data_IF_001180406808
#
_entry.id   IF_001180406808
#
_cell.length_a   1.000
_cell.length_b   1.000
_cell.length_c   1.000
_cell.angle_alpha   90.00
_cell.angle_beta   90.00
_cell.angle_gamma   90.00
#
_symmetry.space_group_name_H-M   'P 1'
#
loop_
_entity.id
_entity.type
_entity.pdbx_description
1 polymer ?
#
# COMPACT_ATOMS: atom_id res chain seq x y z
N UNK A 1 11.50 -10.34 -13.99
CA UNK A 1 11.27 -8.53 -14.66
C UNK A 1 11.16 -7.46 -13.98
N UNK A 2 10.41 -7.31 -12.66
CA UNK A 2 10.48 -5.58 -12.45
C UNK A 2 11.98 -6.11 -11.60
N UNK A 3 12.34 -7.22 -10.92
CA UNK A 3 13.69 -7.26 -9.93
C UNK A 3 14.59 -7.25 -10.71
N UNK A 4 14.74 -7.87 -12.12
CA UNK A 4 15.63 -7.79 -12.77
C UNK A 4 15.68 -6.38 -13.38
N UNK A 5 15.11 -5.53 -13.54
CA UNK A 5 15.31 -4.11 -14.00
C UNK A 5 16.04 -3.68 -12.59
N UNK A 6 16.06 -3.94 -11.18
CA UNK A 6 16.39 -3.42 -10.57
C UNK A 6 17.83 -3.65 -10.49
N UNK A 7 17.98 -5.01 -10.04
CA UNK A 7 18.99 -5.57 -10.48
C UNK A 7 19.75 -5.17 -11.86
N UNK A 8 19.62 -4.93 -12.63
CA UNK A 8 20.23 -4.48 -13.86
C UNK A 8 20.95 -2.60 -13.51
N UNK A 9 19.70 -2.20 -12.70
CA UNK A 9 20.13 -0.38 -12.49
C UNK A 9 21.50 -0.98 -11.38
N UNK A 10 21.31 -1.70 -10.10
CA UNK A 10 22.28 -1.68 -9.32
C UNK A 10 23.62 -2.36 -9.63
N UNK A 11 23.71 -2.61 -10.67
CA UNK A 11 24.93 -3.03 -11.35
C UNK A 11 25.35 -1.88 -11.82
N UNK A 12 24.94 -1.31 -12.76
CA UNK A 12 24.86 -0.17 -13.49
C UNK A 12 25.63 1.06 -12.89
N UNK A 13 24.76 1.32 -12.15
CA UNK A 13 24.88 2.55 -11.09
C UNK A 13 25.63 2.48 -9.37
N UNK A 14 25.59 1.48 -9.05
CA UNK A 14 26.41 1.18 -7.77
C UNK A 14 25.45 1.73 -6.25
N UNK A 15 25.86 2.42 -5.73
CA UNK A 15 25.53 3.16 -4.59
C UNK A 15 24.97 4.11 -4.82
N UNK A 16 24.97 4.72 -5.98
CA UNK A 16 24.17 5.87 -6.52
C UNK A 16 23.13 5.38 -7.03
N UNK A 17 22.61 4.42 -7.09
CA UNK A 17 21.05 3.60 -7.72
C UNK A 17 20.16 4.24 -6.77
N UNK A 18 19.55 5.61 -6.88
CA UNK A 18 18.08 5.56 -6.67
C UNK A 18 17.21 4.32 -6.64
N UNK A 19 16.28 3.98 -5.71
CA UNK A 19 15.28 2.77 -5.53
C UNK A 19 14.03 3.60 -7.07
N UNK A 20 13.97 2.60 -7.89
CA UNK A 20 12.98 2.39 -8.23
C UNK A 20 11.36 2.50 -7.13
N UNK A 21 10.39 3.31 -6.99
CA UNK A 21 9.53 3.04 -6.33
C UNK A 21 8.42 1.90 -7.34
N UNK A 22 7.38 0.98 -6.36
CA UNK A 22 6.45 0.66 -7.50
C UNK A 22 5.53 1.04 -6.21
N UNK A 23 4.13 1.85 -6.90
CA UNK A 23 2.77 2.06 -6.32
C UNK A 23 2.21 0.64 -6.28
N UNK A 24 1.91 -0.48 -5.39
CA UNK A 24 0.51 -1.27 -5.57
C UNK A 24 -0.63 -0.69 -5.23
N UNK A 25 -1.73 -0.47 -6.22
CA UNK A 25 -3.20 -0.19 -5.80
C UNK A 25 -3.74 -1.59 -5.74
N UNK A 26 -3.95 -2.00 -4.32
CA UNK A 26 -4.62 -3.21 -3.74
C UNK A 26 -6.01 -3.45 -3.51
N UNK A 27 -7.12 -2.13 -4.26
CA UNK A 27 -8.19 -2.24 -4.24
C UNK A 27 -9.01 -3.34 -4.05
N UNK A 28 -8.44 -4.28 -4.96
CA UNK A 28 -9.45 -5.45 -5.79
C UNK A 28 -8.51 -7.05 -4.52
N UNK A 29 -7.62 -6.63 -3.76
CA UNK A 29 -6.76 -8.20 -3.40
C UNK A 29 -7.58 -8.95 -3.03
N UNK A 30 -8.93 -8.86 -2.29
CA UNK A 30 -10.09 -9.89 -1.98
C UNK A 30 -10.81 -9.82 -2.79
N UNK A 31 -10.70 -9.63 -4.04
CA UNK A 31 -11.99 -9.95 -5.10
C UNK A 31 -11.41 -10.59 -6.23
N UNK A 32 -11.39 -12.24 -5.95
CA UNK A 32 -10.75 -12.66 -6.60
C UNK A 32 -11.92 -14.30 -7.49
N UNK A 33 -11.21 -14.46 -8.20
CA UNK A 33 -11.89 -15.43 -9.37
C UNK A 33 -10.91 -16.89 -8.81
N UNK A 34 -12.36 -18.07 -8.95
CA UNK A 34 -11.32 -19.32 -9.09
C UNK A 34 -10.44 -20.06 -7.89
N UNK A 35 -10.95 -19.22 -6.53
CA UNK A 35 -10.33 -19.64 -5.14
C UNK A 35 -8.71 -19.24 -5.29
N UNK A 36 -8.58 -18.07 -6.23
CA UNK A 36 -6.85 -17.94 -6.63
C UNK A 36 -6.58 -17.09 -4.90
N UNK A 37 -5.36 -16.94 -4.48
CA UNK A 37 -4.75 -16.19 -3.31
C UNK A 37 -4.24 -14.94 -3.91
N UNK A 38 -3.94 -13.78 -3.40
CA UNK A 38 -3.46 -12.82 -4.28
C UNK A 38 -2.24 -12.58 -3.22
N UNK A 39 -0.82 -12.46 -4.04
CA UNK A 39 0.21 -12.25 -3.35
C UNK A 39 0.42 -10.64 -3.90
N UNK A 40 1.02 -9.66 -2.68
CA UNK A 40 1.03 -7.96 -2.76
C UNK A 40 2.61 -8.34 -3.38
N UNK A 41 2.67 -7.53 -4.70
CA UNK A 41 3.91 -7.27 -5.16
C UNK A 41 5.02 -6.62 -4.00
N UNK A 42 4.82 -6.39 -2.29
CA UNK A 42 5.00 -5.64 -1.70
C UNK A 42 6.16 -7.12 -1.00
N UNK A 43 5.82 -8.41 -1.02
CA UNK A 43 6.38 -9.18 -0.31
C UNK A 43 7.67 -9.82 -1.18
N UNK A 44 7.47 -9.49 -2.22
CA UNK A 44 8.92 -9.47 -3.30
C UNK A 44 9.79 -8.55 -3.93
N UNK A 45 9.32 -7.13 -3.81
CA UNK A 45 10.22 -5.93 -4.16
C UNK A 45 9.89 -4.87 -2.82
N UNK A 46 11.39 -5.16 -2.61
CA UNK A 46 11.59 -3.74 -1.21
C UNK A 46 10.64 -2.38 -1.38
N UNK A 47 11.01 -1.85 -2.91
CA UNK A 47 10.71 -0.84 -2.44
C UNK A 47 9.68 -0.15 -2.82
N UNK A 48 8.07 -0.57 -2.44
CA UNK A 48 7.05 -0.69 -2.43
C UNK A 48 5.89 -0.23 -1.63
N UNK A 49 5.23 0.74 -1.98
CA UNK A 49 4.33 1.63 -1.72
C UNK A 49 2.84 0.75 -1.66
N UNK A 50 1.92 0.55 -0.72
CA UNK A 50 0.77 -0.14 -0.90
C UNK A 50 -0.11 0.65 -0.63
N UNK A 51 -1.57 0.74 -1.61
CA UNK A 51 -2.30 1.68 -1.35
C UNK A 51 -3.82 0.71 -1.36
N UNK A 52 -4.35 0.75 -0.43
CA UNK A 52 -5.53 -0.34 -0.30
C UNK A 52 -6.81 0.44 0.11
N UNK A 53 -7.72 0.11 -0.25
CA UNK A 53 -9.28 0.55 0.39
C UNK A 53 -10.15 -0.21 0.66
N UNK A 54 -11.35 -0.15 1.20
CA UNK A 54 -12.54 -1.17 1.98
C UNK A 54 -12.98 -0.26 0.56
N UNK A 55 -13.27 0.72 0.01
CA UNK A 55 -14.56 0.44 -0.81
C UNK A 55 -15.09 -0.41 -2.06
N UNK A 56 -14.53 -1.21 -1.66
CA UNK A 56 -14.64 -2.80 -3.40
C UNK A 56 -14.95 -3.79 -2.50
N UNK A 57 -14.00 -4.11 -1.17
CA UNK A 57 -14.45 -4.94 -0.57
C UNK A 57 -15.60 -5.03 0.48
N UNK A 58 -15.81 -3.95 0.62
CA UNK A 58 -17.60 -3.27 1.39
C UNK A 58 -18.38 -2.90 0.23
N UNK A 59 -18.34 -2.68 -0.86
CA UNK A 59 -19.38 -1.98 -1.83
C UNK A 59 -19.92 -0.77 -0.94
N UNK A 60 -19.11 -0.17 0.02
CA UNK A 60 -19.54 0.79 0.25
C UNK A 60 -17.85 1.88 -0.18
N UNK A 61 -18.51 2.77 -1.34
CA UNK A 61 -17.52 3.65 -1.60
C UNK A 61 -17.80 4.71 -0.93
N UNK A 62 -18.90 5.43 0.31
CA UNK A 62 -19.23 6.14 1.05
C UNK A 62 -18.31 6.58 1.92
N UNK A 63 -18.07 5.32 2.89
CA UNK A 63 -17.14 5.16 4.21
C UNK A 63 -15.68 5.70 4.31
N UNK A 64 -14.92 6.23 3.21
CA UNK A 64 -13.72 6.65 2.69
C UNK A 64 -12.67 6.27 3.46
N UNK A 65 -12.40 4.42 3.59
CA UNK A 65 -11.64 4.18 4.12
C UNK A 65 -10.60 3.27 3.45
N UNK A 66 -9.20 3.43 4.16
CA UNK A 66 -8.59 2.99 3.56
C UNK A 66 -7.01 3.26 4.01
N UNK A 67 -5.79 2.72 3.43
CA UNK A 67 -4.29 3.37 3.91
C UNK A 67 -3.72 3.42 2.83
N UNK A 68 -2.52 3.34 3.26
CA UNK A 68 -1.44 3.34 2.63
C UNK A 68 0.10 2.93 3.45
N UNK A 69 0.60 1.98 2.81
CA UNK A 69 1.30 1.04 3.49
C UNK A 69 2.91 1.03 3.05
N UNK A 70 3.80 0.94 3.55
CA UNK A 70 5.28 0.81 3.16
C UNK A 70 5.41 -1.09 3.03
N UNK A 71 6.29 -1.39 2.26
CA UNK A 71 7.18 -2.97 2.54
C UNK A 71 7.51 -2.91 3.60
N UNK A 72 7.22 -3.90 4.46
CA UNK A 72 8.21 -4.17 5.67
C UNK A 72 9.78 -4.60 5.30
N UNK A 73 10.17 -4.70 3.68
CA UNK A 73 11.63 -4.54 3.53
C UNK A 73 12.30 -3.16 2.75
N UNK A 74 11.22 -2.73 3.01
CA UNK A 74 12.20 -1.16 2.50
C UNK A 74 12.74 -0.74 3.49
N UNK A 75 14.55 0.22 3.48
CA UNK A 75 14.88 0.15 4.42
C UNK A 75 14.87 1.38 5.35
N UNK A 76 15.52 1.10 6.96
CA UNK A 76 14.66 1.87 7.83
C UNK A 76 15.08 3.37 7.34
N UNK A 77 15.66 3.94 7.04
CA UNK A 77 15.69 5.71 6.85
C UNK A 77 14.90 5.94 6.49
N UNK A 78 13.89 4.93 5.19
CA UNK A 78 13.41 5.82 4.22
C UNK A 78 12.02 5.26 5.06
N UNK A 79 12.00 4.73 6.00
CA UNK A 79 10.53 4.49 6.69
C UNK A 79 10.47 5.19 7.38
N UNK A 80 10.80 5.96 8.25
CA UNK A 80 11.26 7.16 9.43
C UNK A 80 10.72 8.16 8.62
N UNK A 81 11.85 9.05 7.30
CA UNK A 81 11.54 9.82 6.57
C UNK A 81 9.71 9.65 6.22
N UNK A 82 9.41 8.41 5.31
CA UNK A 82 8.15 8.92 5.20
C UNK A 82 7.08 8.74 6.43
N UNK A 83 7.35 8.11 7.64
CA UNK A 83 6.14 8.25 8.57
C UNK A 83 6.13 9.89 9.13
N UNK A 84 7.15 10.54 9.09
CA UNK A 84 7.50 11.70 9.19
C UNK A 84 6.46 13.10 8.30
N UNK A 85 7.16 12.27 6.95
CA UNK A 85 6.69 13.44 5.68
C UNK A 85 5.05 13.09 5.17
N UNK A 86 4.76 11.56 5.31
CA UNK A 86 3.09 11.18 4.74
C UNK A 86 2.79 12.01 5.91
N UNK A 87 2.25 12.03 6.93
CA UNK A 87 0.82 12.79 7.42
C UNK A 87 1.12 14.09 7.18
N UNK A 88 2.06 14.69 7.04
CA UNK A 88 2.29 16.17 6.72
C UNK A 88 1.64 17.01 5.42
N UNK A 89 1.86 15.83 4.56
CA UNK A 89 1.76 15.94 3.18
C UNK A 89 0.05 15.42 3.02
N UNK A 90 -0.36 14.61 3.35
CA UNK A 90 -1.72 14.62 3.50
C UNK A 90 -2.79 15.84 4.25
N UNK A 91 -1.89 16.20 5.37
CA UNK A 91 -2.30 17.64 6.33
C UNK A 91 -2.10 18.63 4.90
N UNK A 92 -1.42 18.83 4.46
CA UNK A 92 -1.15 19.85 3.49
C UNK A 92 -2.15 19.82 2.42
N UNK A 93 -2.33 18.66 2.21
CA UNK A 93 -2.95 18.36 0.87
C UNK A 93 -4.49 18.61 0.64
N UNK A 94 -5.28 18.91 2.06
CA UNK A 94 -6.60 19.11 2.40
C UNK A 94 -7.50 17.54 2.30
N UNK A 95 -6.83 16.54 2.19
CA UNK A 95 -7.09 15.11 2.52
C UNK A 95 -6.52 14.74 3.89
N UNK A 96 -7.48 15.49 4.29
CA UNK A 96 -7.54 14.75 5.68
C UNK A 96 -7.19 13.09 6.35
N UNK A 97 -7.14 12.72 7.76
CA UNK A 97 -7.43 11.18 8.05
C UNK A 97 -9.01 10.91 7.44
N UNK A 98 -8.57 9.76 7.50
CA UNK A 98 -10.35 8.74 6.99
C UNK A 98 -11.23 9.21 8.29
N UNK A 99 -12.82 8.80 8.63
CA UNK A 99 -13.91 8.84 8.88
C UNK A 99 -13.12 8.39 10.37
N UNK A 100 -13.44 9.15 11.57
CA UNK A 100 -12.89 8.76 12.76
C UNK A 100 -13.61 6.98 13.03
N UNK A 101 -15.44 7.33 12.91
CA UNK A 101 -15.66 5.90 13.23
C UNK A 101 -15.22 4.35 12.50
N UNK A 102 -15.56 4.67 11.56
CA UNK A 102 -14.89 3.17 10.81
C UNK A 102 -13.09 2.98 11.14
N UNK A 103 -12.72 4.44 11.39
CA UNK A 103 -10.64 3.70 12.10
C UNK A 103 -11.40 3.11 13.16
N UNK A 104 -12.11 3.04 14.63
CA UNK A 104 -12.65 2.57 15.69
C UNK A 104 -13.07 1.11 15.70
N UNK A 105 -13.39 0.70 14.02
CA UNK A 105 -14.03 -0.47 13.96
C UNK A 105 -13.55 -1.27 12.80
N UNK A 106 -12.05 -0.86 12.56
CA UNK A 106 -11.09 -1.50 11.54
C UNK A 106 -11.25 -3.10 12.05
N UNK A 107 -10.75 -3.65 13.07
CA UNK A 107 -11.08 -4.77 13.74
C UNK A 107 -11.79 -5.41 13.15
N UNK A 108 -13.48 -4.82 13.02
CA UNK A 108 -14.88 -5.54 12.44
C UNK A 108 -14.87 -5.41 11.31
N UNK A 109 -13.98 -4.13 10.84
CA UNK A 109 -14.25 -4.32 9.28
C UNK A 109 -13.35 -5.24 8.45
N UNK A 110 -12.82 -5.59 8.57
CA UNK A 110 -11.26 -6.39 8.35
C UNK A 110 -11.92 -7.70 8.00
N UNK A 111 -13.22 -8.42 9.12
CA UNK A 111 -13.61 -9.34 8.69
C UNK A 111 -14.67 -9.35 7.95
N UNK A 112 -15.03 -8.33 7.44
CA UNK A 112 -16.06 -8.09 6.29
C UNK A 112 -15.63 -8.63 4.79
N UNK A 113 -16.70 -9.03 4.42
CA UNK A 113 -16.33 -9.03 2.70
C UNK A 113 -17.86 -9.62 2.15
N UNK A 114 -18.18 -8.65 1.07
CA UNK A 114 -19.33 -8.95 0.17
C UNK A 114 -18.99 -9.61 -0.62
N UNK A 115 -18.44 -11.10 -1.01
CA UNK A 115 -18.65 -12.18 -2.16
C UNK A 115 -19.55 -12.02 -2.87
N UNK A 116 -19.81 -11.75 -4.21
CA UNK A 116 -20.99 -11.88 -5.10
C UNK A 116 -20.43 -13.36 -5.72
#
# INVERSE_FOLDING_TARGET
>A
MLLDIYDKRQEKYGHDAQPIWLISDEAYNRILLNNNEFISPATVYPYTFICYTYAKTLLNPGIRLGYVALSNQVPLDYRSLFRTYLPKTMSISGYMISDYLPQYMIQDIETLSISI
#
